data_IF_407579799484
#
_entry.id   IF_407579799484
#
_cell.length_a   1.000
_cell.length_b   1.000
_cell.length_c   1.000
_cell.angle_alpha   90.00
_cell.angle_beta   90.00
_cell.angle_gamma   90.00
#
_symmetry.space_group_name_H-M   'P 1'
#
loop_
_entity.id
_entity.type
_entity.pdbx_description
1 polymer ?
#
# COMPACT_ATOMS: atom_id res chain seq x y z
N UNK A 1 1.47 -102.33 78.04
CA UNK A 1 0.35 -101.64 77.22
C UNK A 1 1.11 -100.79 76.39
N UNK A 2 1.09 -101.13 74.64
CA UNK A 2 2.15 -100.87 73.56
C UNK A 2 1.52 -99.58 73.08
N UNK A 3 1.99 -97.87 73.47
CA UNK A 3 1.93 -96.97 73.33
C UNK A 3 2.02 -96.59 71.52
N UNK A 4 2.85 -97.44 71.24
CA UNK A 4 3.51 -97.31 69.44
C UNK A 4 2.10 -97.68 69.19
N UNK A 5 1.24 -97.99 69.20
CA UNK A 5 -0.15 -99.09 68.31
C UNK A 5 -1.31 -97.62 68.01
N UNK A 6 -1.55 -96.42 69.50
CA UNK A 6 -2.49 -95.35 69.24
C UNK A 6 -1.97 -94.13 68.37
N UNK A 7 -0.38 -94.18 68.24
CA UNK A 7 -0.21 -92.54 67.43
C UNK A 7 0.16 -93.34 66.12
N UNK A 8 0.31 -94.40 65.42
CA UNK A 8 -0.10 -94.59 64.21
C UNK A 8 -1.80 -95.09 63.68
N UNK A 9 -2.91 -94.97 64.45
CA UNK A 9 -3.84 -95.24 63.70
C UNK A 9 -4.87 -93.66 63.41
N UNK A 10 -4.20 -92.81 64.56
CA UNK A 10 -4.70 -91.44 64.25
C UNK A 10 -3.55 -90.33 63.34
N UNK A 11 -2.40 -91.30 63.04
CA UNK A 11 -1.83 -90.31 62.06
C UNK A 11 -2.46 -90.94 60.51
N UNK A 12 -2.67 -92.07 60.15
CA UNK A 12 -3.65 -92.29 59.46
C UNK A 12 -4.99 -92.03 58.74
N UNK A 13 -5.71 -91.50 59.97
CA UNK A 13 -6.87 -90.83 59.48
C UNK A 13 -6.70 -89.47 59.07
N UNK A 14 -6.08 -88.51 59.47
CA UNK A 14 -5.56 -87.31 58.95
C UNK A 14 -5.18 -87.30 57.62
N UNK A 15 -4.40 -88.12 57.05
CA UNK A 15 -3.93 -88.15 55.78
C UNK A 15 -4.80 -88.22 54.54
N UNK A 16 -5.93 -89.30 54.69
CA UNK A 16 -7.28 -89.32 54.13
C UNK A 16 -8.44 -87.86 54.11
N UNK A 17 -8.10 -86.75 54.81
CA UNK A 17 -8.72 -85.62 55.02
C UNK A 17 -8.35 -84.63 53.99
N UNK A 18 -6.79 -84.80 53.67
CA UNK A 18 -6.09 -83.78 53.04
C UNK A 18 -6.52 -83.58 51.13
N UNK A 19 -7.12 -84.93 50.83
CA UNK A 19 -7.15 -85.23 49.06
C UNK A 19 -8.36 -84.64 49.04
N UNK A 20 -9.69 -84.62 49.69
CA UNK A 20 -10.78 -84.41 48.75
C UNK A 20 -11.24 -83.11 48.96
N UNK A 21 -10.47 -81.78 48.68
CA UNK A 21 -10.79 -80.80 48.07
C UNK A 21 -10.39 -80.25 46.96
N UNK A 22 -11.33 -80.93 45.95
CA UNK A 22 -11.06 -80.47 44.54
C UNK A 22 -12.11 -79.09 43.97
N UNK A 23 -11.62 -78.19 44.54
CA UNK A 23 -12.14 -76.70 44.23
C UNK A 23 -13.00 -77.05 43.22
N UNK A 24 -13.87 -78.02 42.69
CA UNK A 24 -15.10 -77.28 41.71
C UNK A 24 -15.95 -76.37 42.63
N UNK A 25 -15.52 -75.26 41.73
CA UNK A 25 -16.43 -73.89 41.43
C UNK A 25 -17.88 -74.37 40.81
N UNK A 26 -18.91 -74.00 41.97
CA UNK A 26 -20.10 -74.37 40.92
C UNK A 26 -20.30 -73.59 39.87
N UNK A 27 -20.86 -74.33 38.73
CA UNK A 27 -21.26 -73.96 37.47
C UNK A 27 -22.47 -72.54 37.50
N UNK A 28 -22.95 -72.46 38.24
CA UNK A 28 -23.41 -71.40 38.74
C UNK A 28 -22.27 -70.10 38.81
N UNK A 29 -21.47 -69.91 39.85
CA UNK A 29 -20.40 -69.06 39.89
C UNK A 29 -20.02 -68.90 38.61
N UNK A 30 -19.14 -69.81 37.81
CA UNK A 30 -18.18 -69.45 37.05
C UNK A 30 -19.72 -68.69 35.68
N UNK A 31 -20.70 -69.15 35.76
CA UNK A 31 -21.66 -68.71 34.62
C UNK A 31 -21.72 -67.05 35.18
N UNK A 32 -21.29 -67.03 36.83
CA UNK A 32 -22.01 -65.49 37.15
C UNK A 32 -20.28 -64.33 37.04
N UNK A 33 -19.33 -64.81 37.00
CA UNK A 33 -17.88 -64.60 36.62
C UNK A 33 -18.00 -64.29 34.71
N UNK A 34 -18.45 -65.29 34.53
CA UNK A 34 -18.34 -64.86 32.89
C UNK A 34 -19.28 -63.82 32.16
N UNK A 35 -20.64 -63.77 32.81
CA UNK A 35 -21.28 -62.30 32.57
C UNK A 35 -21.07 -61.15 33.00
N UNK A 36 -20.07 -61.28 34.36
CA UNK A 36 -20.07 -60.25 34.94
C UNK A 36 -18.39 -59.69 33.77
N UNK A 37 -17.48 -60.79 33.58
CA UNK A 37 -16.53 -60.22 32.35
C UNK A 37 -16.80 -60.14 30.87
N UNK A 38 -18.38 -60.45 30.10
CA UNK A 38 -18.57 -60.00 29.21
C UNK A 38 -19.37 -58.37 29.42
N UNK A 39 -20.06 -58.71 30.36
CA UNK A 39 -20.35 -57.10 30.93
C UNK A 39 -19.36 -55.73 30.72
N UNK A 40 -17.90 -56.37 32.14
CA UNK A 40 -16.68 -55.18 31.74
C UNK A 40 -16.76 -55.04 30.25
N UNK A 41 -16.36 -56.22 29.33
CA UNK A 41 -15.79 -56.15 27.70
C UNK A 41 -16.93 -55.07 27.27
N UNK A 42 -18.04 -55.39 27.50
CA UNK A 42 -19.07 -54.57 26.74
C UNK A 42 -18.88 -52.79 27.44
N UNK A 43 -18.63 -52.83 28.49
CA UNK A 43 -18.40 -51.19 28.78
C UNK A 43 -17.15 -50.66 28.59
N UNK A 44 -16.07 -51.17 28.16
CA UNK A 44 -14.62 -51.29 27.89
C UNK A 44 -14.90 -50.81 26.33
N UNK A 45 -15.99 -51.67 25.44
CA UNK A 45 -15.93 -51.54 24.34
C UNK A 45 -16.66 -50.24 23.81
N UNK A 46 -17.74 -49.91 24.78
CA UNK A 46 -18.46 -48.48 24.54
C UNK A 46 -17.57 -47.49 24.90
N UNK A 47 -17.03 -47.26 25.86
CA UNK A 47 -15.90 -46.46 26.09
C UNK A 47 -14.81 -46.41 25.22
N UNK A 48 -14.12 -46.81 24.62
CA UNK A 48 -13.35 -47.00 23.52
C UNK A 48 -13.65 -46.87 22.22
N UNK A 49 -15.33 -46.62 22.12
CA UNK A 49 -16.13 -46.33 20.62
C UNK A 49 -16.25 -44.91 21.18
N UNK A 50 -16.59 -44.39 22.21
CA UNK A 50 -16.63 -43.43 22.83
C UNK A 50 -15.67 -41.73 22.24
N UNK A 51 -14.27 -42.75 22.97
CA UNK A 51 -13.26 -42.04 22.91
C UNK A 51 -12.80 -42.12 21.91
N UNK A 52 -13.04 -42.73 20.25
CA UNK A 52 -12.66 -42.74 18.85
C UNK A 52 -13.63 -41.83 18.42
N UNK A 53 -14.86 -41.52 18.91
CA UNK A 53 -15.70 -40.64 18.47
C UNK A 53 -15.12 -39.20 19.03
N UNK A 54 -15.15 -39.07 20.02
CA UNK A 54 -14.59 -37.62 20.87
C UNK A 54 -13.07 -37.36 20.17
N UNK A 55 -12.24 -38.27 19.83
CA UNK A 55 -11.14 -38.20 18.91
C UNK A 55 -11.92 -37.65 17.45
N UNK A 56 -12.36 -38.24 16.69
CA UNK A 56 -13.04 -37.77 15.27
C UNK A 56 -13.75 -36.21 15.86
N UNK A 57 -14.46 -36.15 16.47
CA UNK A 57 -14.62 -34.37 16.76
C UNK A 57 -13.68 -33.89 16.56
N UNK A 58 -12.59 -34.04 17.61
CA UNK A 58 -12.22 -32.95 18.04
C UNK A 58 -10.86 -32.78 17.15
N UNK A 59 -10.46 -33.82 16.29
CA UNK A 59 -9.92 -33.75 14.59
C UNK A 59 -10.80 -33.16 14.18
N UNK A 60 -12.03 -33.29 14.08
CA UNK A 60 -12.88 -32.20 13.04
C UNK A 60 -12.93 -31.08 13.50
N UNK A 61 -13.25 -30.60 14.62
CA UNK A 61 -13.01 -29.06 15.19
C UNK A 61 -11.71 -28.40 15.23
N UNK A 62 -10.49 -28.96 14.82
CA UNK A 62 -9.20 -28.50 14.78
C UNK A 62 -8.89 -28.53 13.47
N UNK A 63 -9.55 -29.11 12.47
CA UNK A 63 -9.57 -28.59 10.93
C UNK A 63 -9.96 -28.09 10.97
N UNK A 64 -11.81 -27.47 10.88
CA UNK A 64 -12.38 -26.12 11.17
C UNK A 64 -11.94 -25.18 11.68
N UNK A 65 -11.21 -25.03 12.49
CA UNK A 65 -10.69 -23.68 13.31
C UNK A 65 -9.15 -23.48 12.52
N UNK A 66 -8.31 -24.21 12.01
CA UNK A 66 -7.34 -23.94 11.19
C UNK A 66 -8.29 -23.09 9.62
N UNK A 67 -9.04 -24.26 9.56
CA UNK A 67 -9.39 -23.42 7.96
C UNK A 67 -9.87 -22.48 8.07
N UNK A 68 -10.82 -21.76 9.37
CA UNK A 68 -11.28 -20.53 9.45
C UNK A 68 -9.96 -19.56 10.14
N UNK A 69 -8.87 -19.77 10.34
CA UNK A 69 -8.18 -19.44 10.73
C UNK A 69 -6.91 -18.52 9.39
N UNK A 70 -7.15 -19.65 8.64
CA UNK A 70 -6.61 -19.40 7.25
C UNK A 70 -7.30 -18.28 6.24
N UNK A 71 -8.51 -18.79 6.24
CA UNK A 71 -9.67 -17.86 5.74
C UNK A 71 -9.44 -16.12 6.46
N UNK A 72 -9.56 -16.08 7.63
CA UNK A 72 -9.13 -15.06 8.18
C UNK A 72 -7.92 -14.39 8.36
N UNK A 73 -6.83 -15.14 7.94
CA UNK A 73 -5.35 -14.80 7.83
C UNK A 73 -5.53 -14.30 6.34
N UNK A 74 -6.11 -15.17 4.93
CA UNK A 74 -6.25 -14.58 3.47
C UNK A 74 -7.08 -13.39 2.83
N UNK A 75 -7.88 -13.43 4.04
CA UNK A 75 -8.96 -11.94 4.00
C UNK A 75 -8.10 -10.69 4.52
N UNK A 76 -7.46 -10.71 5.90
CA UNK A 76 -6.79 -9.89 6.33
C UNK A 76 -5.12 -9.75 5.19
N UNK A 77 -4.91 -10.41 4.69
CA UNK A 77 -4.07 -10.03 3.50
C UNK A 77 -4.58 -9.48 2.07
N UNK A 78 -5.66 -9.88 1.96
CA UNK A 78 -6.28 -9.24 0.59
C UNK A 78 -7.01 -7.79 1.02
N UNK A 79 -7.16 -8.15 2.02
CA UNK A 79 -7.61 -6.47 2.67
C UNK A 79 -5.82 -4.95 3.03
N UNK A 80 -5.55 -5.93 3.26
CA UNK A 80 -4.23 -5.02 3.24
C UNK A 80 -3.44 -4.90 2.04
N UNK A 81 -3.63 -5.26 0.74
CA UNK A 81 -2.98 -5.76 -0.04
C UNK A 81 -3.89 -4.58 -0.95
N UNK A 82 -5.29 -4.69 -1.30
CA UNK A 82 -6.28 -3.37 -1.44
C UNK A 82 -6.28 -2.09 -1.14
N UNK A 83 -5.78 -2.10 0.56
CA UNK A 83 -5.94 -0.73 0.75
C UNK A 83 -3.90 -0.37 0.31
N UNK A 84 -3.24 -1.18 -0.20
CA UNK A 84 -1.61 -0.61 -0.53
C UNK A 84 -2.15 0.16 -1.47
N UNK A 85 -3.05 -0.94 -2.46
CA UNK A 85 -3.25 -0.10 -3.67
C UNK A 85 -3.91 1.07 -3.90
N UNK A 86 -4.98 1.14 -3.14
CA UNK A 86 -5.54 2.48 -2.77
C UNK A 86 -4.66 3.59 -2.56
N UNK A 87 -4.00 3.47 -1.68
CA UNK A 87 -2.72 4.26 -1.12
C UNK A 87 -1.74 4.61 -2.13
N UNK A 88 -1.64 3.61 -3.09
CA UNK A 88 -0.30 3.71 -3.78
C UNK A 88 -1.38 4.68 -5.62
N UNK A 89 -2.54 4.66 -5.42
CA UNK A 89 -3.36 4.99 -6.46
C UNK A 89 -3.54 6.53 -6.27
N UNK A 90 -3.67 7.11 -5.08
CA UNK A 90 -4.05 8.33 -4.01
C UNK A 90 -2.52 8.93 -4.40
N UNK A 91 -1.32 8.21 -3.86
CA UNK A 91 0.02 9.25 -3.92
C UNK A 91 0.16 9.26 -5.78
N UNK A 92 -0.34 8.39 -6.51
CA UNK A 92 0.14 8.54 -7.96
C UNK A 92 -0.90 9.73 -8.74
N UNK A 93 -1.93 9.70 -7.82
CA UNK A 93 -2.61 10.58 -7.95
C UNK A 93 -2.29 11.45 -7.77
N UNK A 94 -1.99 12.25 -6.55
CA UNK A 94 -1.30 13.65 -5.87
C UNK A 94 -0.04 13.68 -7.09
N UNK A 95 0.56 12.66 -7.30
CA UNK A 95 1.85 12.99 -8.21
C UNK A 95 1.49 13.89 -9.39
N UNK A 96 0.19 13.04 -10.31
CA UNK A 96 0.20 13.62 -11.29
C UNK A 96 -0.61 14.96 -11.35
N UNK A 97 -1.35 14.93 -10.03
CA UNK A 97 -1.85 16.83 -9.82
C UNK A 97 -1.03 17.21 -10.07
N UNK A 98 -0.06 17.10 -8.94
CA UNK A 98 0.96 18.38 -9.15
C UNK A 98 2.38 18.45 -10.43
N UNK A 99 1.74 17.63 -10.72
CA UNK A 99 3.06 17.50 -12.11
C UNK A 99 1.62 18.76 -13.55
N UNK A 100 0.68 18.17 -13.16
CA UNK A 100 -0.43 19.00 -13.86
C UNK A 100 0.04 20.39 -13.16
N UNK A 101 -0.11 20.69 -12.60
CA UNK A 101 -0.26 21.94 -11.58
C UNK A 101 1.44 22.71 -11.89
N UNK A 102 2.31 22.12 -12.19
CA UNK A 102 3.62 22.43 -12.39
C UNK A 102 3.74 23.05 -14.02
N UNK A 103 3.17 22.01 -14.75
CA UNK A 103 3.29 22.47 -16.43
C UNK A 103 1.71 23.05 -16.39
N UNK A 104 1.00 23.61 -15.61
CA UNK A 104 -0.06 24.74 -15.82
C UNK A 104 0.82 25.64 -15.51
N UNK A 105 1.44 26.09 -14.37
CA UNK A 105 1.93 27.17 -13.76
C UNK A 105 3.41 27.34 -14.66
N UNK A 106 3.89 26.85 -15.40
CA UNK A 106 5.44 26.98 -16.64
C UNK A 106 4.35 28.05 -17.90
N UNK A 107 3.40 27.18 -17.95
CA UNK A 107 2.75 27.17 -19.23
C UNK A 107 1.88 28.65 -19.14
N UNK A 108 1.23 29.14 -18.01
CA UNK A 108 0.90 30.55 -17.66
C UNK A 108 2.18 31.20 -17.43
N UNK A 109 3.52 31.49 -17.42
CA UNK A 109 4.61 31.89 -16.78
C UNK A 109 5.26 32.58 -18.57
N UNK A 110 5.22 31.88 -18.74
CA UNK A 110 5.73 31.56 -21.01
C UNK A 110 4.59 32.23 -21.53
N UNK A 111 3.22 32.03 -21.35
CA UNK A 111 2.67 32.83 -22.08
C UNK A 111 2.68 34.38 -21.80
N UNK A 112 2.72 34.86 -20.21
CA UNK A 112 2.86 35.52 -19.86
C UNK A 112 3.73 36.56 -20.15
N UNK A 113 5.15 36.43 -20.52
CA UNK A 113 6.81 36.82 -20.98
C UNK A 113 6.52 36.92 -22.44
N UNK A 114 5.71 36.31 -23.06
CA UNK A 114 5.23 35.91 -24.38
C UNK A 114 4.60 37.24 -24.75
N UNK A 115 3.38 37.97 -23.82
CA UNK A 115 2.46 39.16 -23.85
C UNK A 115 3.42 40.15 -23.75
N UNK A 116 4.05 40.23 -22.41
CA UNK A 116 4.72 41.71 -22.34
C UNK A 116 6.27 41.41 -23.11
N UNK A 117 6.93 40.33 -23.82
CA UNK A 117 7.87 40.14 -25.05
C UNK A 117 7.00 41.35 -26.58
N UNK A 118 5.56 40.51 -26.47
CA UNK A 118 4.49 41.38 -27.71
C UNK A 118 4.44 42.80 -27.61
N UNK A 119 4.01 43.27 -26.33
CA UNK A 119 3.59 44.74 -25.93
C UNK A 119 4.61 45.33 -25.85
N UNK A 120 5.89 44.91 -25.65
CA UNK A 120 7.72 45.55 -25.34
C UNK A 120 7.85 45.89 -26.87
N UNK A 121 7.79 45.17 -28.29
CA UNK A 121 7.71 44.73 -29.93
C UNK A 121 6.79 45.96 -30.14
N UNK A 122 5.74 45.95 -29.54
CA UNK A 122 4.95 46.97 -30.57
C UNK A 122 5.14 48.55 -29.72
N UNK A 123 5.47 48.12 -28.74
CA UNK A 123 6.05 49.86 -28.31
C UNK A 123 7.69 50.54 -29.08
N UNK A 124 8.39 49.45 -29.25
CA UNK A 124 9.47 49.74 -30.21
C UNK A 124 9.20 50.06 -31.53
N UNK A 125 8.25 49.29 -32.51
CA UNK A 125 7.95 50.06 -33.57
C UNK A 125 7.51 51.24 -33.25
N UNK A 126 6.32 51.40 -32.92
CA UNK A 126 5.64 52.87 -32.56
C UNK A 126 6.43 54.06 -32.49
N UNK A 127 7.63 53.77 -31.46
CA UNK A 127 8.89 54.90 -31.30
C UNK A 127 9.35 54.48 -32.93
N UNK A 128 9.58 53.47 -33.66
CA UNK A 128 10.50 53.62 -34.92
C UNK A 128 9.49 54.48 -35.84
N UNK A 129 8.80 53.91 -35.83
CA UNK A 129 7.63 54.65 -36.62
C UNK A 129 7.28 56.19 -36.28
N UNK A 130 7.27 56.89 -34.97
CA UNK A 130 7.20 58.07 -34.88
C UNK A 130 9.13 58.89 -35.55
N UNK A 131 10.15 57.75 -35.46
CA UNK A 131 11.40 58.50 -35.33
C UNK A 131 11.52 58.44 -36.84
N UNK A 132 10.49 57.74 -37.74
CA UNK A 132 10.41 58.02 -38.74
C UNK A 132 10.14 59.21 -39.88
N UNK A 133 8.45 59.33 -38.94
CA UNK A 133 7.62 60.52 -39.49
C UNK A 133 8.48 61.62 -39.32
N UNK A 134 9.42 61.90 -38.20
CA UNK A 134 9.80 63.43 -38.09
C UNK A 134 10.96 63.33 -38.62
N UNK A 135 11.78 62.26 -38.85
CA UNK A 135 12.92 62.24 -39.41
C UNK A 135 12.57 62.96 -40.80
N UNK A 136 11.54 62.04 -41.87
CA UNK A 136 10.96 62.62 -43.21
C UNK A 136 10.58 64.10 -43.03
N UNK A 137 9.31 64.53 -41.88
CA UNK A 137 9.09 66.09 -41.66
C UNK A 137 10.20 66.83 -41.68
N UNK A 138 11.32 66.48 -40.84
CA UNK A 138 12.81 67.22 -40.46
C UNK A 138 13.42 67.14 -42.26
N UNK A 139 13.51 66.41 -42.79
CA UNK A 139 14.43 66.31 -44.17
C UNK A 139 13.36 66.89 -45.33
N UNK A 140 12.31 67.38 -45.26
CA UNK A 140 11.07 67.69 -45.73
C UNK A 140 11.13 69.48 -45.68
N UNK A 141 11.44 69.99 -44.83
CA UNK A 141 11.54 70.95 -44.00
C UNK A 141 12.84 71.39 -44.27
N UNK A 142 13.92 70.91 -44.17
CA UNK A 142 15.13 70.90 -44.58
C UNK A 142 15.69 71.49 -46.06
N UNK A 143 15.23 70.06 -47.19
CA UNK A 143 15.18 70.39 -48.21
C UNK A 143 14.37 71.85 -48.90
N UNK A 144 13.69 71.83 -48.28
CA UNK A 144 12.84 73.12 -48.72
C UNK A 144 13.30 74.99 -48.18
N UNK A 145 14.67 74.50 -47.80
CA UNK A 145 15.24 75.98 -46.55
C UNK A 145 14.73 76.06 -45.77
N UNK A 146 13.42 75.47 -45.65
CA UNK A 146 12.62 76.22 -44.15
C UNK A 146 12.85 76.40 -43.22
N UNK A 147 13.96 75.82 -42.81
CA UNK A 147 14.43 75.61 -41.21
C UNK A 147 16.04 76.96 -41.26
N UNK A 148 15.69 77.70 -39.99
CA UNK A 148 17.12 78.25 -39.61
C UNK A 148 18.11 77.15 -38.96
N UNK A 149 19.47 77.79 -39.08
CA UNK A 149 20.40 76.82 -38.38
C UNK A 149 19.71 76.09 -36.81
N UNK A 150 19.25 77.28 -35.78
CA UNK A 150 18.60 76.47 -34.11
C UNK A 150 17.57 75.71 -34.53
N UNK A 151 16.78 75.72 -35.75
CA UNK A 151 15.31 74.63 -35.86
C UNK A 151 15.90 73.27 -36.04
N UNK A 152 17.45 73.77 -37.32
CA UNK A 152 17.82 72.22 -37.47
C UNK A 152 18.32 71.61 -35.94
N UNK A 153 18.99 72.30 -35.34
CA UNK A 153 19.84 71.94 -34.12
C UNK A 153 18.45 71.75 -32.88
N UNK A 154 17.21 71.89 -32.93
CA UNK A 154 15.79 71.70 -32.09
C UNK A 154 15.72 70.39 -32.55
N UNK A 155 15.72 70.06 -34.29
CA UNK A 155 14.76 69.10 -34.47
C UNK A 155 16.46 67.94 -34.52
N UNK A 156 17.30 67.90 -34.32
CA UNK A 156 18.30 66.73 -34.09
C UNK A 156 18.13 66.45 -32.48
N UNK A 157 18.34 67.51 -31.99
CA UNK A 157 18.06 66.97 -30.46
C UNK A 157 16.69 66.15 -30.47
N UNK A 158 15.48 66.63 -30.60
CA UNK A 158 14.26 65.79 -30.81
C UNK A 158 14.44 64.40 -31.51
N UNK A 159 15.09 64.57 -32.23
CA UNK A 159 15.49 62.89 -32.88
C UNK A 159 16.19 62.24 -32.51
N UNK A 160 17.42 62.82 -31.87
CA UNK A 160 18.61 61.66 -30.57
C UNK A 160 17.58 61.75 -29.41
N UNK A 161 17.05 62.23 -28.57
CA UNK A 161 16.15 61.85 -27.64
C UNK A 161 15.47 60.52 -27.87
N UNK A 162 14.38 60.51 -29.20
CA UNK A 162 13.75 59.48 -29.48
C UNK A 162 14.55 58.41 -29.66
N UNK A 163 15.85 58.81 -30.59
CA UNK A 163 16.29 57.57 -30.78
C UNK A 163 17.08 56.60 -29.05
N UNK A 164 17.23 57.41 -28.63
CA UNK A 164 17.71 57.24 -27.28
C UNK A 164 16.74 56.07 -26.68
N UNK A 165 15.52 56.87 -26.72
CA UNK A 165 13.82 55.99 -26.35
C UNK A 165 13.77 54.57 -26.77
N UNK A 166 14.29 54.72 -27.92
CA UNK A 166 14.06 53.75 -29.14
C UNK A 166 15.23 52.03 -28.74
N UNK A 167 16.83 53.48 -28.55
CA UNK A 167 17.36 51.91 -27.93
C UNK A 167 17.54 51.30 -26.54
N UNK A 168 16.93 52.39 -25.58
CA UNK A 168 15.97 52.20 -23.79
C UNK A 168 14.90 50.71 -23.85
N UNK A 169 14.27 51.07 -24.97
CA UNK A 169 13.21 50.20 -25.29
C UNK A 169 13.45 48.95 -25.99
N UNK A 170 14.47 48.81 -27.08
CA UNK A 170 15.30 47.52 -27.89
C UNK A 170 16.35 46.79 -26.32
N UNK A 171 16.69 47.57 -25.74
CA UNK A 171 17.46 47.09 -24.30
C UNK A 171 16.36 46.16 -23.27
N UNK A 172 15.10 46.76 -23.55
CA UNK A 172 13.94 46.08 -22.76
C UNK A 172 13.49 44.76 -23.51
N UNK A 173 12.89 44.56 -25.32
CA UNK A 173 12.79 44.10 -26.03
C UNK A 173 13.91 42.81 -25.48
N UNK A 174 15.05 42.60 -25.67
CA UNK A 174 16.12 42.01 -26.03
C UNK A 174 16.56 40.91 -24.56
N UNK A 175 15.55 41.80 -22.96
CA UNK A 175 15.72 41.36 -21.85
C UNK A 175 14.30 39.91 -22.16
N UNK A 176 12.77 40.67 -22.49
CA UNK A 176 12.29 39.92 -22.45
C UNK A 176 12.29 38.93 -23.41
N UNK A 177 13.04 38.66 -24.81
CA UNK A 177 13.26 37.90 -25.12
C UNK A 177 14.72 36.56 -24.62
N UNK A 178 15.33 37.46 -23.74
CA UNK A 178 16.07 36.25 -22.93
C UNK A 178 15.54 35.79 -21.86
N UNK A 179 14.87 36.25 -21.25
CA UNK A 179 13.84 35.49 -20.19
C UNK A 179 13.05 34.31 -20.78
N UNK A 180 12.44 34.91 -22.03
CA UNK A 180 11.43 33.80 -23.03
C UNK A 180 12.23 32.89 -23.17
N UNK A 181 13.63 32.60 -23.64
CA UNK A 181 14.77 32.09 -23.84
C UNK A 181 15.31 30.81 -23.10
N UNK A 182 15.00 31.63 -21.33
CA UNK A 182 15.56 30.42 -20.48
C UNK A 182 14.16 30.00 -19.57
N UNK A 183 12.86 30.38 -20.32
CA UNK A 183 12.26 29.35 -19.30
C UNK A 183 11.68 27.83 -20.56
#
# INVERSE_FOLDING_TARGET
MNLKFIYSGVFMLISIGIQAQENTLSESEKQLIIKKEDSIAKIKLSEVRAQKEAKKIAKEKEKALKTEKALKEAEADRIKEEQRRIEQLEKDKKRMEKQLEKAEKERKKIEEVKKDLAKARNKQEEINQDIEKEQKKFDKLNQKGKLSPLDIEKWNKKIEKMREKATTQDKKVKKAERELEKL
#
